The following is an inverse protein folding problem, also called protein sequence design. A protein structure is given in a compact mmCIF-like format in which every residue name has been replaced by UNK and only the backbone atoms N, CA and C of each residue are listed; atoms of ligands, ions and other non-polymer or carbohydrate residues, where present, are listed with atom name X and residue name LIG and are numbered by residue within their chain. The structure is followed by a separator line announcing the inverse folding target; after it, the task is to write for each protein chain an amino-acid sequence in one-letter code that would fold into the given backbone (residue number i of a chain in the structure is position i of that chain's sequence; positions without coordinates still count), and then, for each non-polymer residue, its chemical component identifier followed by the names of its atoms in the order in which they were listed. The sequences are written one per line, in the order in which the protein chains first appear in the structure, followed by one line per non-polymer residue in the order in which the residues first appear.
data_IF_995421076803
#
_entry.id   IF_995421076803
#
_cell.length_a   1.000
_cell.length_b   1.000
_cell.length_c   1.000
_cell.angle_alpha   90.00
_cell.angle_beta   90.00
_cell.angle_gamma   90.00
#
_symmetry.space_group_name_H-M   'P 1'
#
loop_
_entity.id
_entity.type
_entity.pdbx_description
1 polymer ?
#
# COMPACT_ATOMS: atom_id res chain seq x y z
N UNK A 1 -2.13 -24.76 6.38
CA UNK A 1 -1.83 -23.34 7.09
C UNK A 1 -0.73 -22.38 6.19
N UNK A 2 -0.72 -22.15 4.54
CA UNK A 2 -0.25 -21.48 4.25
C UNK A 2 -0.77 -20.00 3.63
N UNK A 3 -1.77 -20.08 3.66
CA UNK A 3 -3.10 -18.78 3.21
C UNK A 3 -3.01 -17.73 4.40
N UNK A 4 -2.54 -18.17 6.00
CA UNK A 4 -2.58 -17.23 6.36
C UNK A 4 -0.98 -16.13 6.90
N UNK A 5 -0.40 -16.72 6.09
CA UNK A 5 1.19 -16.42 5.61
C UNK A 5 1.52 -15.49 5.03
N UNK A 6 0.80 -15.81 3.55
CA UNK A 6 0.35 -15.42 2.53
C UNK A 6 -0.64 -14.01 2.76
N UNK A 7 -1.29 -14.39 3.60
CA UNK A 7 -2.37 -12.99 3.90
C UNK A 7 -1.21 -11.67 4.79
N UNK A 8 -0.27 -12.60 5.32
CA UNK A 8 0.39 -11.44 6.25
C UNK A 8 1.78 -10.63 5.45
N UNK A 9 2.17 -12.00 4.36
CA UNK A 9 3.27 -10.94 3.70
C UNK A 9 2.45 -9.77 2.83
N UNK A 10 1.09 -10.09 2.20
CA UNK A 10 0.22 -9.16 1.99
C UNK A 10 0.00 -8.33 2.42
N UNK A 11 -0.01 -7.96 4.01
CA UNK A 11 -0.69 -7.14 4.59
C UNK A 11 0.43 -5.46 4.56
N UNK A 12 1.86 -5.61 4.46
CA UNK A 12 2.14 -3.90 4.42
C UNK A 12 1.65 -3.71 3.06
N UNK A 13 2.05 -4.53 1.85
CA UNK A 13 1.34 -4.40 0.19
C UNK A 13 -0.22 -3.17 0.00
N UNK A 14 -1.05 -4.06 0.74
CA UNK A 14 -2.19 -3.95 1.20
C UNK A 14 -2.50 -2.26 1.93
N UNK A 15 -1.90 -1.96 3.00
CA UNK A 15 -1.86 -0.55 3.45
C UNK A 15 -0.59 0.37 2.59
N UNK A 16 -0.10 -0.27 2.11
CA UNK A 16 0.56 0.93 1.27
C UNK A 16 -0.54 0.94 -0.18
N UNK A 17 -0.73 0.50 -0.44
CA UNK A 17 -1.62 0.82 -1.60
C UNK A 17 -3.15 1.37 -0.95
N UNK A 18 -3.17 0.99 -0.27
CA UNK A 18 -4.54 1.88 0.82
C UNK A 18 -4.02 3.39 0.52
N UNK A 19 -2.75 3.95 1.52
CA UNK A 19 -2.13 4.65 1.90
C UNK A 19 -2.00 5.65 0.44
N UNK A 20 -1.74 5.24 -0.77
CA UNK A 20 -1.39 5.61 -2.22
C UNK A 20 -3.00 6.03 -2.67
N UNK A 21 -3.79 5.21 -2.36
CA UNK A 21 -5.22 5.04 -3.50
C UNK A 21 -5.47 6.59 -2.47
N UNK A 22 -5.35 6.93 -0.76
CA UNK A 22 -5.75 7.91 -0.34
C UNK A 22 -5.09 9.49 -0.74
N UNK A 23 -3.50 8.88 -0.90
CA UNK A 23 -3.01 10.37 -1.88
C UNK A 23 -3.46 10.51 -3.12
N UNK A 24 -3.91 9.72 -3.93
CA UNK A 24 -3.84 9.74 -5.38
C UNK A 24 -5.29 10.37 -5.95
N UNK A 25 -6.21 10.12 -5.01
CA UNK A 25 -7.87 9.90 -4.88
C UNK A 25 -8.50 10.76 -5.52
N UNK A 26 -7.87 11.98 -5.23
CA UNK A 26 -8.64 12.94 -5.70
C UNK A 26 -9.39 13.53 -4.16
N UNK A 27 -10.16 12.68 -3.50
CA UNK A 27 -10.98 12.79 -1.76
C UNK A 27 -10.16 12.30 -0.69
N UNK A 28 -9.19 12.63 -0.37
CA UNK A 28 -8.21 12.13 0.43
C UNK A 28 -9.02 11.61 2.08
N UNK A 29 -10.11 12.47 2.15
CA UNK A 29 -10.66 12.86 4.15
C UNK A 29 -11.75 11.55 3.63
N UNK A 30 -12.02 11.46 2.50
CA UNK A 30 -13.58 10.56 2.37
C UNK A 30 -12.83 9.20 2.19
N UNK A 31 -11.80 8.78 1.78
CA UNK A 31 -11.29 7.31 1.29
C UNK A 31 -10.30 6.86 2.94
N UNK A 32 -9.83 7.96 3.54
CA UNK A 32 -9.67 7.40 4.92
C UNK A 32 -10.66 7.20 6.20
N UNK A 33 -11.77 8.11 5.67
CA UNK A 33 -13.14 7.27 6.31
C UNK A 33 -13.64 6.31 5.70
N UNK A 34 -13.94 6.60 4.85
CA UNK A 34 -14.27 4.73 3.58
C UNK A 34 -13.30 3.90 4.38
N UNK A 35 -12.41 3.57 4.30
CA UNK A 35 -11.42 2.64 5.19
C UNK A 35 -11.74 2.45 6.62
N UNK A 36 -11.26 3.69 7.18
CA UNK A 36 -11.45 3.02 8.51
C UNK A 36 -12.85 2.48 9.01
N UNK A 37 -14.43 3.29 8.42
CA UNK A 37 -15.41 2.33 9.12
C UNK A 37 -15.42 1.34 8.38
N UNK A 38 -15.53 0.96 7.01
CA UNK A 38 -15.62 -0.21 6.11
C UNK A 38 -14.43 -1.16 5.84
N UNK A 39 -13.59 -1.14 6.15
CA UNK A 39 -12.27 -2.16 5.61
C UNK A 39 -12.48 -3.10 6.50
N UNK A 40 -12.85 -3.49 8.02
CA UNK A 40 -13.12 -4.05 8.67
C UNK A 40 -14.41 -5.08 8.39
N UNK A 41 -15.41 -4.54 8.01
CA UNK A 41 -16.37 -5.44 7.52
C UNK A 41 -15.87 -6.65 5.91
N UNK A 42 -14.63 -6.14 5.46
CA UNK A 42 -14.62 -7.07 4.14
C UNK A 42 -13.79 -8.31 5.37
N UNK A 43 -13.85 -9.34 4.61
CA UNK A 43 -13.66 -10.92 4.88
C UNK A 43 -12.65 -11.32 4.95
N UNK A 44 -11.83 -10.25 3.77
CA UNK A 44 -9.88 -10.21 3.26
C UNK A 44 -8.98 -8.93 4.37
N UNK A 45 -8.26 -9.38 5.00
CA UNK A 45 -7.62 -7.87 5.56
C UNK A 45 -6.91 -7.03 4.84
N UNK A 46 -7.10 -7.52 3.55
CA UNK A 46 -5.72 -7.28 2.50
C UNK A 46 -6.84 -6.50 1.99
N UNK A 47 -7.80 -7.11 1.01
CA UNK A 47 -8.69 -6.43 0.40
C UNK A 47 -9.33 -5.87 0.66
N UNK A 48 -10.33 -5.45 2.05
CA UNK A 48 -10.83 -4.59 3.09
C UNK A 48 -10.37 -3.26 2.57
N UNK A 49 -8.94 -2.35 3.32
CA UNK A 49 -8.48 -1.57 3.09
C UNK A 49 -8.44 -0.99 1.80
N UNK A 50 -7.72 -1.79 0.79
CA UNK A 50 -7.74 -1.28 -0.03
C UNK A 50 -8.66 -0.75 -1.22
N UNK A 51 -10.07 -1.84 -1.32
CA UNK A 51 -11.42 -1.41 -1.38
C UNK A 51 -12.09 -0.12 -1.62
N UNK A 52 -12.22 -0.36 0.48
CA UNK A 52 -12.57 0.99 1.19
C UNK A 52 -11.94 2.28 0.86
N UNK A 53 -10.84 2.35 0.40
CA UNK A 53 -9.79 3.56 0.22
C UNK A 53 -10.18 3.94 -1.29
N UNK A 54 -10.34 2.83 -2.05
CA UNK A 54 -10.40 3.27 -3.63
C UNK A 54 -12.10 3.58 -3.77
N UNK A 55 -13.08 3.28 -2.84
CA UNK A 55 -14.58 3.23 -2.63
C UNK A 55 -14.59 5.05 -2.25
N UNK A 56 -13.65 4.88 -1.22
CA UNK A 56 -13.99 6.75 -0.88
C UNK A 56 -13.44 7.56 -1.72
N UNK A 57 -12.18 6.93 -2.23
CA UNK A 57 -11.24 8.24 -3.25
C UNK A 57 -12.43 8.54 -4.19
N UNK A 58 -12.94 7.63 -4.92
CA UNK A 58 -13.55 7.58 -6.24
C UNK A 58 -14.43 7.98 -6.33
N UNK A 59 -15.66 8.22 -5.03
CA UNK A 59 -16.66 8.99 -4.06
C UNK A 59 -17.65 7.58 -4.15
N UNK A 60 -17.55 6.47 -4.31
CA UNK A 60 -18.38 6.02 -5.23
C UNK A 60 -18.71 4.62 -4.26
N UNK A 61 -19.88 3.90 -3.99
CA UNK A 61 -20.51 2.85 -3.09
C UNK A 61 -19.80 1.44 -3.82
N UNK A 62 -19.18 1.00 -2.96
CA UNK A 62 -18.82 -0.71 -3.74
C UNK A 62 -19.75 -1.96 -2.77
N UNK A 63 -19.64 -3.21 -3.22
CA UNK A 63 -20.40 -4.25 -2.49
C UNK A 63 -22.08 -4.09 -2.51
N UNK A 64 -22.82 -4.54 -1.90
CA UNK A 64 -23.93 -4.70 -1.84
C UNK A 64 -24.45 -6.01 -2.49
N UNK A 65 -25.86 -6.03 -2.82
CA UNK A 65 -26.42 -6.99 -3.43
C UNK A 65 -25.87 -7.31 -5.02
N UNK A 66 -25.42 -8.54 -5.40
CA UNK A 66 -25.14 -8.36 -6.87
C UNK A 66 -25.65 -9.80 -7.34
N UNK A 67 -26.45 -9.81 -8.37
CA UNK A 67 -27.18 -10.48 -8.27
C UNK A 67 -26.61 -10.84 -9.65
N UNK A 68 -26.34 -11.87 -10.26
CA UNK A 68 -26.07 -12.36 -11.89
C UNK A 68 -26.32 -13.80 -12.02
N UNK A 69 -26.41 -14.21 -13.41
CA UNK A 69 -26.84 -15.50 -13.55
C UNK A 69 -27.50 -16.53 -12.47
N UNK A 70 -28.77 -15.99 -11.74
CA UNK A 70 -29.62 -16.31 -10.75
C UNK A 70 -28.70 -16.79 -9.38
N UNK A 71 -27.80 -15.90 -9.47
CA UNK A 71 -27.33 -16.53 -7.74
C UNK A 71 -27.15 -14.75 -7.34
N UNK A 72 -27.63 -14.80 -6.08
CA UNK A 72 -27.39 -13.37 -4.94
C UNK A 72 -25.90 -13.38 -4.34
N UNK A 73 -25.47 -12.77 -4.26
CA UNK A 73 -24.22 -12.51 -3.87
C UNK A 73 -24.31 -11.22 -2.91
N UNK A 74 -23.69 -11.28 -1.29
CA UNK A 74 -23.99 -10.35 -0.26
C UNK A 74 -22.59 -9.72 -0.14
N UNK A 75 -22.11 -8.60 -0.65
CA UNK A 75 -20.28 -7.97 -0.31
C UNK A 75 -20.97 -7.14 0.50
N UNK A 76 -19.95 -7.13 1.26
CA UNK A 76 -20.08 -5.68 2.34
C UNK A 76 -20.24 -4.45 1.60
N UNK A 77 -20.61 -3.76 1.77
CA UNK A 77 -20.86 -2.21 1.34
C UNK A 77 -19.81 -1.33 1.92
N UNK A 78 -19.25 -0.95 0.74
CA UNK A 78 -18.19 -0.34 0.96
C UNK A 78 -18.20 1.27 0.69
N UNK A 79 -18.37 2.45 1.37
CA UNK A 79 -18.39 3.73 1.37
C UNK A 79 -19.60 3.92 1.06
N UNK A 80 -20.86 3.16 2.13
CA UNK A 80 -22.24 3.22 1.85
C UNK A 80 -22.86 4.48 1.65
N UNK A 81 -23.62 5.52 3.28
CA UNK A 81 -24.07 6.26 2.55
C UNK A 81 -23.41 7.75 2.07
N UNK A 82 -22.38 7.62 2.07
CA UNK A 82 -21.04 8.69 1.84
C UNK A 82 -20.58 8.63 0.27
N UNK A 83 -20.84 7.25 -0.76
CA UNK A 83 -20.77 6.79 -1.69
C UNK A 83 -21.87 7.38 -2.55
N UNK A 84 -21.59 7.49 -3.95
CA UNK A 84 -22.72 7.45 -5.10
C UNK A 84 -22.47 5.74 -5.66
N UNK A 85 -23.92 5.43 -6.48
CA UNK A 85 -23.90 4.20 -6.99
C UNK A 85 -22.96 4.44 -8.36
N UNK A 86 -22.27 3.06 -8.55
CA UNK A 86 -21.03 3.11 -9.40
C UNK A 86 -21.70 2.88 -11.07
N UNK A 87 -21.36 3.99 -11.85
CA UNK A 87 -21.57 4.70 -12.83
C UNK A 87 -20.59 3.60 -13.85
N UNK A 88 -20.72 3.61 -15.48
CA UNK A 88 -20.31 3.06 -16.18
C UNK A 88 -18.44 3.98 -16.59
N UNK A 89 -19.02 5.36 -16.37
CA UNK A 89 -17.41 6.17 -16.25
C UNK A 89 -16.34 5.88 -14.96
N UNK A 90 -17.09 5.34 -14.29
CA UNK A 90 -16.08 5.11 -13.07
C UNK A 90 -14.96 4.17 -13.42
N UNK A 91 -15.46 3.52 -13.80
CA UNK A 91 -13.95 2.26 -14.96
C UNK A 91 -12.78 3.06 -15.24
N UNK A 92 -12.63 4.01 -16.36
CA UNK A 92 -11.91 5.13 -16.49
C UNK A 92 -11.11 5.64 -15.43
N UNK A 93 -12.02 5.89 -14.52
CA UNK A 93 -11.32 6.57 -13.13
C UNK A 93 -10.85 5.67 -12.49
N UNK A 94 -11.62 4.13 -12.08
CA UNK A 94 -10.88 3.57 -11.37
C UNK A 94 -9.08 2.56 -11.73
N UNK A 95 -9.36 3.04 -13.45
CA UNK A 95 -8.04 2.18 -14.24
C UNK A 95 -7.15 3.28 -14.24
N UNK A 96 -7.24 4.79 -13.81
CA UNK A 96 -6.61 6.01 -13.82
C UNK A 96 -5.78 5.81 -12.55
N UNK A 97 -7.03 5.98 -11.15
CA UNK A 97 -6.33 5.82 -10.29
C UNK A 97 -5.35 4.47 -9.75
N UNK A 98 -5.88 3.05 -10.27
CA UNK A 98 -5.30 2.17 -10.22
C UNK A 98 -3.59 1.96 -10.92
N UNK A 99 -3.41 3.37 -11.86
CA UNK A 99 -2.02 2.75 -13.10
C UNK A 99 -1.02 4.07 -11.55
N UNK A 100 -2.05 4.88 -11.06
CA UNK A 100 -1.34 6.09 -9.97
C UNK A 100 -0.56 5.35 -9.03
N UNK A 101 -1.37 4.74 -8.61
CA UNK A 101 -0.94 3.60 -7.46
C UNK A 101 0.10 2.77 -7.81
N UNK A 102 -0.11 1.73 -8.49
CA UNK A 102 1.17 1.12 -9.62
C UNK A 102 2.18 1.58 -10.04
N UNK A 103 2.29 3.04 -9.82
CA UNK A 103 3.41 3.46 -10.44
C UNK A 103 4.07 4.56 -9.34
N UNK A 104 3.54 4.18 -8.70
CA UNK A 104 3.45 5.66 -7.17
C UNK A 104 4.25 3.55 -5.93
N UNK A 105 3.79 2.89 -6.18
CA UNK A 105 4.21 1.70 -5.36
C UNK A 105 5.73 1.33 -6.25
N UNK A 106 5.93 1.36 -7.13
CA UNK A 106 6.89 1.00 -7.95
C UNK A 106 7.93 2.00 -7.41
N UNK A 107 7.60 2.97 -7.56
CA UNK A 107 8.87 4.18 -7.40
C UNK A 107 9.05 4.19 -5.77
N UNK A 108 8.06 3.84 -5.24
CA UNK A 108 8.64 3.85 -3.47
C UNK A 108 9.23 2.06 -3.35
N UNK A 109 9.42 1.34 -4.58
CA UNK A 109 10.36 0.09 -3.94
C UNK A 109 11.49 0.30 -4.83
N UNK A 110 11.39 0.94 -5.93
CA UNK A 110 13.03 1.14 -6.69
C UNK A 110 13.56 2.38 -5.53
N UNK A 111 13.17 3.02 -4.45
CA UNK A 111 13.96 4.10 -3.70
C UNK A 111 14.46 3.54 -2.77
N UNK A 112 13.35 2.62 -2.02
CA UNK A 112 13.34 1.82 -0.99
C UNK A 112 14.57 0.42 -0.81
N UNK A 113 14.72 -0.12 -2.09
CA UNK A 113 16.05 -0.79 -2.64
C UNK A 113 17.10 0.07 -2.68
N UNK A 114 17.18 1.45 -3.63
CA UNK A 114 17.90 2.35 -3.80
C UNK A 114 18.61 2.73 -2.52
N UNK A 115 17.90 3.00 -1.11
CA UNK A 115 18.25 3.53 -0.13
C UNK A 115 18.88 2.10 0.31
N UNK A 116 18.25 1.09 0.61
CA UNK A 116 18.79 0.09 1.89
C UNK A 116 20.18 -0.39 1.18
N UNK A 117 20.70 -0.27 -0.67
CA UNK A 117 22.03 -0.78 -0.74
C UNK A 117 22.90 0.72 -0.74
N UNK A 118 22.46 1.77 -0.38
CA UNK A 118 23.37 2.96 -0.13
C UNK A 118 23.62 3.01 1.54
N UNK A 119 22.89 2.90 2.44
CA UNK A 119 22.98 2.05 3.63
C UNK A 119 24.00 0.96 3.54
N UNK A 120 23.82 -0.12 3.03
CA UNK A 120 25.03 -1.24 3.33
C UNK A 120 26.21 -0.90 3.00
N UNK A 121 26.37 -0.15 1.77
CA UNK A 121 27.31 0.81 1.55
C UNK A 121 28.13 1.43 2.41
N UNK A 122 27.68 2.30 3.17
CA UNK A 122 28.22 3.17 4.27
C UNK A 122 28.76 2.44 5.62
N UNK A 123 27.62 1.61 5.97
CA UNK A 123 28.32 0.63 6.66
C UNK A 123 29.68 -0.42 6.62
N UNK A 124 29.23 -0.68 5.21
CA UNK A 124 31.00 -1.42 4.55
C UNK A 124 32.18 -1.09 4.81
N UNK A 125 31.83 0.79 4.03
CA UNK A 125 32.66 1.20 4.24
C UNK A 125 33.18 2.16 5.22
N UNK A 126 32.49 1.93 5.98
CA UNK A 126 33.33 2.44 7.82
C UNK A 126 33.99 1.27 8.46
N UNK A 127 33.44 -0.26 7.93
CA UNK A 127 34.56 -1.35 8.40
C UNK A 127 36.00 -1.30 8.26
N UNK A 128 35.53 -1.26 6.27
CA UNK A 128 37.36 -0.72 6.13
C UNK A 128 37.78 0.12 5.91
N UNK A 129 37.78 0.65 7.00
CA UNK A 129 38.94 2.43 7.43
C UNK A 129 40.40 1.49 7.81
N UNK A 130 41.42 1.58 7.51
CA UNK A 130 42.59 0.00 7.89
C UNK A 130 43.21 1.49 8.72
N UNK A 131 43.25 0.93 10.31
CA UNK A 131 43.83 1.89 11.03
C UNK A 131 45.59 1.77 10.99
N UNK A 132 45.51 3.35 10.50
CA UNK A 132 47.12 3.64 9.73
C UNK A 132 47.91 3.08 10.70
N UNK A 133 48.96 2.84 10.44
CA UNK A 133 50.56 2.34 11.10
C UNK A 133 50.91 3.11 12.05
N UNK A 134 50.56 2.37 13.63
CA UNK A 134 50.92 3.24 15.20
C UNK A 134 52.68 3.51 14.54
N UNK A 135 53.01 4.23 14.58
CA UNK A 135 55.11 4.35 14.57
C UNK A 135 54.69 5.19 15.60
N UNK A 136 55.07 4.25 16.79
CA UNK A 136 55.56 4.40 17.82
C UNK A 136 56.88 4.32 18.09
N UNK A 137 57.50 5.32 18.10
CA UNK A 137 59.29 5.21 17.73
C UNK A 137 59.63 4.51 18.81
N UNK A 138 61.10 3.43 18.10
CA UNK A 138 62.12 2.81 19.09
C UNK A 138 62.77 4.09 19.20
N UNK A 139 62.76 4.82 21.14
CA UNK A 139 63.75 5.07 21.13
C UNK A 139 64.89 4.16 21.28
N UNK A 140 66.13 4.08 20.64
CA UNK A 140 67.12 3.36 20.62
C UNK A 140 68.30 4.63 21.54
N UNK A 141 68.89 4.32 22.46
CA UNK A 141 70.31 4.54 23.21
C UNK A 141 70.47 5.66 23.23
#
# INVERSE_FOLDING_TARGET
ASARLDDLAGWPGARLTALLAVASGGRPGEAVRAWRADAAKHPSPNAGPVEAAFAGALGVRLGGTLAYGGRVEHRPVLNGKAGRAVETGDIERAVRLSRRVGVLALGVGVAGRLGAAAVARRIAGRAGRPQGPRTSGRRAI
#
